data_IF_656065900252
#
_entry.id   IF_656065900252
#
_cell.length_a   1.000
_cell.length_b   1.000
_cell.length_c   1.000
_cell.angle_alpha   90.00
_cell.angle_beta   90.00
_cell.angle_gamma   90.00
#
_symmetry.space_group_name_H-M   'P 1'
#
loop_
_entity.id
_entity.type
_entity.pdbx_description
1 polymer ?
#
# COMPACT_ATOMS: atom_id res chain seq x y z
N UNK A 1 -14.20 1.90 -6.94
CA UNK A 1 -13.62 0.77 -5.88
C UNK A 1 -12.23 1.00 -6.56
N UNK A 2 -10.77 1.62 -5.73
CA UNK A 2 -9.87 0.87 -6.25
C UNK A 2 -9.21 0.03 -5.04
N UNK A 3 -7.86 -0.89 -5.27
CA UNK A 3 -7.29 -1.40 -4.31
C UNK A 3 -6.19 -1.84 -4.51
N UNK A 4 -5.11 -1.49 -3.53
CA UNK A 4 -3.74 -1.59 -3.96
C UNK A 4 -3.56 -2.38 -2.73
N UNK A 5 -2.94 -3.62 -3.63
CA UNK A 5 -1.80 -4.59 -2.51
C UNK A 5 -0.54 -3.72 -2.26
N UNK A 6 -0.25 -4.00 -1.20
CA UNK A 6 0.83 -3.49 -0.89
C UNK A 6 1.37 -4.58 0.32
N UNK A 7 3.11 -4.02 -0.10
CA UNK A 7 3.93 -4.70 1.54
C UNK A 7 4.59 -3.73 2.44
N UNK A 8 3.96 -3.63 3.62
CA UNK A 8 3.88 -2.80 4.65
C UNK A 8 4.91 -3.49 5.90
N UNK A 9 5.81 -2.57 6.99
CA UNK A 9 6.24 -3.41 7.52
C UNK A 9 5.72 -3.38 9.03
N UNK A 10 5.93 -4.27 9.65
CA UNK A 10 5.18 -4.77 10.84
C UNK A 10 5.71 -4.09 11.97
N UNK A 11 5.43 -2.65 12.45
CA UNK A 11 5.79 -1.61 13.02
C UNK A 11 5.41 -2.52 14.89
N UNK A 12 4.86 -3.29 14.70
CA UNK A 12 4.55 -4.27 16.50
C UNK A 12 5.33 -4.87 16.91
N UNK A 13 6.12 -5.63 16.00
CA UNK A 13 7.43 -6.03 16.14
C UNK A 13 8.68 -5.05 16.90
N UNK A 14 8.50 -4.42 15.72
CA UNK A 14 9.51 -2.96 16.20
C UNK A 14 10.01 -2.24 17.09
N UNK A 15 8.39 -2.30 17.38
CA UNK A 15 8.11 -1.47 18.75
C UNK A 15 8.28 -2.71 19.93
N UNK A 16 8.25 -4.04 19.94
CA UNK A 16 8.55 -4.87 21.00
C UNK A 16 10.01 -5.64 21.03
N UNK A 17 11.25 -4.99 20.05
CA UNK A 17 12.39 -5.04 20.44
C UNK A 17 13.00 -6.49 19.55
N UNK A 18 11.55 -7.33 19.06
CA UNK A 18 11.80 -8.46 18.58
C UNK A 18 12.80 -8.60 16.95
N UNK A 19 13.92 -8.91 17.07
CA UNK A 19 14.80 -8.41 16.48
C UNK A 19 14.68 -9.15 14.66
N UNK A 20 13.21 -9.24 14.21
CA UNK A 20 13.37 -9.27 12.54
C UNK A 20 12.54 -8.32 12.21
N UNK A 21 12.81 -7.51 10.79
CA UNK A 21 12.05 -6.56 10.37
C UNK A 21 11.37 -7.73 9.50
N UNK A 22 9.88 -7.83 9.40
CA UNK A 22 9.26 -8.26 8.85
C UNK A 22 8.18 -7.40 7.96
N UNK A 23 7.77 -8.44 6.97
CA UNK A 23 6.80 -7.58 6.03
C UNK A 23 5.42 -7.82 6.21
N UNK A 24 4.13 -7.59 5.91
CA UNK A 24 2.95 -7.92 6.29
C UNK A 24 2.56 -7.48 4.72
N UNK A 25 1.93 -8.69 3.82
CA UNK A 25 0.89 -8.31 2.85
C UNK A 25 -0.06 -8.04 3.00
N UNK A 26 -0.83 -6.33 2.63
CA UNK A 26 -2.05 -5.69 2.90
C UNK A 26 -2.40 -5.02 1.70
N UNK A 27 -3.77 -4.74 2.07
CA UNK A 27 -4.63 -4.62 1.01
C UNK A 27 -5.09 -3.06 1.60
N UNK A 28 -4.81 -1.65 0.98
CA UNK A 28 -5.45 -0.56 0.54
C UNK A 28 -6.52 -0.39 0.11
N UNK A 29 -8.02 -0.48 0.47
CA UNK A 29 -8.77 -0.02 -0.03
C UNK A 29 -9.18 1.24 0.02
N UNK A 30 -10.05 1.55 -1.05
CA UNK A 30 -10.72 3.00 -1.17
C UNK A 30 -12.34 2.71 -1.87
N UNK A 31 -13.48 2.70 -1.16
CA UNK A 31 -14.47 2.88 -2.01
C UNK A 31 -15.15 4.02 -2.46
N UNK A 32 -16.04 3.69 -2.94
CA UNK A 32 -16.85 5.63 -3.36
C UNK A 32 -16.31 5.75 -4.39
N UNK A 33 -15.24 5.53 -5.33
CA UNK A 33 -14.11 6.56 -5.97
C UNK A 33 -14.86 6.44 -7.37
N UNK A 34 -15.22 7.72 -8.26
CA UNK A 34 -15.58 8.22 -9.21
C UNK A 34 -14.94 8.14 -10.27
N UNK A 35 -13.31 8.22 -9.75
CA UNK A 35 -12.45 8.40 -10.80
C UNK A 35 -11.31 8.45 -10.57
N UNK A 36 -9.96 7.83 -11.36
CA UNK A 36 -9.08 7.07 -10.55
C UNK A 36 -7.94 7.67 -11.92
N UNK A 37 -6.96 8.48 -11.49
CA UNK A 37 -6.31 9.17 -12.82
C UNK A 37 -4.69 9.01 -12.02
N UNK A 38 -3.86 8.23 -13.10
CA UNK A 38 -2.16 8.18 -12.38
C UNK A 38 -1.53 9.14 -13.25
N UNK A 39 -0.31 9.82 -12.43
CA UNK A 39 0.71 10.38 -13.41
C UNK A 39 1.79 10.47 -12.90
N UNK A 40 3.12 9.79 -14.22
CA UNK A 40 4.79 9.87 -13.90
C UNK A 40 4.46 8.13 -12.93
N UNK A 41 3.54 7.32 -13.44
CA UNK A 41 3.58 5.94 -12.89
C UNK A 41 3.71 4.89 -14.24
N UNK A 42 4.30 4.33 -14.67
CA UNK A 42 4.18 3.21 -15.73
C UNK A 42 3.03 2.12 -15.40
N UNK A 43 1.83 2.35 -15.99
CA UNK A 43 0.98 1.02 -15.85
C UNK A 43 1.34 -0.12 -16.35
N UNK A 44 2.12 0.23 -17.47
CA UNK A 44 2.62 -1.57 -18.48
C UNK A 44 3.93 -1.85 -17.57
N UNK A 45 4.85 -1.53 -16.73
CA UNK A 45 5.80 -1.76 -15.90
C UNK A 45 5.55 -2.60 -14.70
N UNK A 46 4.81 -3.72 -14.64
CA UNK A 46 4.60 -4.40 -14.01
C UNK A 46 5.34 -5.13 -12.77
N UNK A 47 6.38 -5.26 -13.18
CA UNK A 47 7.90 -6.07 -12.12
C UNK A 47 8.25 -4.85 -11.09
N UNK A 48 8.15 -3.75 -11.48
CA UNK A 48 8.48 -2.23 -10.86
C UNK A 48 7.75 -1.95 -9.51
N UNK A 49 7.88 -2.19 -8.73
CA UNK A 49 7.68 -1.86 -7.39
C UNK A 49 7.21 -0.31 -6.98
N UNK A 50 6.27 -0.05 -6.89
CA UNK A 50 5.42 1.34 -6.02
C UNK A 50 6.01 1.50 -4.95
N UNK A 51 6.66 2.43 -4.32
CA UNK A 51 7.20 2.66 -2.97
C UNK A 51 5.94 4.03 -2.70
N UNK A 52 4.78 3.95 -1.98
CA UNK A 52 3.88 4.88 -1.21
C UNK A 52 4.64 5.54 -0.14
N UNK A 53 4.27 6.96 -0.23
CA UNK A 53 4.88 7.81 0.82
C UNK A 53 3.86 8.21 1.86
N UNK A 54 2.73 8.46 1.26
CA UNK A 54 1.48 8.99 2.09
C UNK A 54 0.45 9.08 1.29
N UNK A 55 -0.44 9.63 1.92
CA UNK A 55 -2.15 10.14 1.47
C UNK A 55 -2.36 11.11 1.58
N UNK A 56 -2.74 12.05 0.98
CA UNK A 56 -3.47 13.32 1.03
C UNK A 56 -5.00 13.48 0.98
N UNK A 57 -5.72 13.71 1.60
CA UNK A 57 -7.03 14.22 0.96
C UNK A 57 -7.46 15.82 0.99
N UNK A 58 -8.03 15.99 -0.27
CA UNK A 58 -8.29 17.53 -0.32
C UNK A 58 -9.58 17.78 -0.64
N UNK A 59 -10.18 18.23 0.67
CA UNK A 59 -11.54 18.56 0.20
C UNK A 59 -12.18 19.15 -0.93
N UNK A 60 -13.55 18.58 -1.38
CA UNK A 60 -14.05 19.22 -2.04
C UNK A 60 -15.53 19.60 -2.10
N UNK A 61 -16.34 19.06 -2.99
CA UNK A 61 -18.08 18.92 -2.68
C UNK A 61 -18.31 18.19 -1.52
N UNK A 62 -18.62 18.53 -0.63
CA UNK A 62 -18.62 17.31 0.93
C UNK A 62 -20.02 17.02 0.76
N UNK A 63 -19.97 15.36 0.59
CA UNK A 63 -18.71 14.76 1.67
C UNK A 63 -17.53 14.35 0.69
N UNK A 64 -17.39 14.38 -0.57
CA UNK A 64 -16.66 13.93 -1.13
C UNK A 64 -15.04 14.81 -1.60
N UNK A 65 -14.14 14.55 -2.10
CA UNK A 65 -13.34 14.78 -2.44
C UNK A 65 -11.91 14.13 -2.92
N UNK A 66 -10.80 14.85 -3.46
CA UNK A 66 -10.05 13.90 -3.96
C UNK A 66 -9.07 13.44 -3.21
N UNK A 67 -8.51 12.30 -3.05
CA UNK A 67 -7.50 11.59 -2.65
C UNK A 67 -6.47 11.25 -3.55
N UNK A 68 -4.89 12.07 -3.16
CA UNK A 68 -4.00 11.72 -3.74
C UNK A 68 -2.92 10.27 -2.75
N UNK A 69 -2.61 9.63 -3.50
CA UNK A 69 -1.65 8.62 -3.16
C UNK A 69 -0.09 9.12 -4.11
N UNK A 70 0.99 9.62 -3.09
CA UNK A 70 1.98 10.13 -3.37
C UNK A 70 3.55 8.92 -3.09
N UNK A 71 3.96 8.88 -4.03
CA UNK A 71 5.05 7.58 -4.35
C UNK A 71 6.21 8.22 -4.52
N UNK A 72 7.35 7.51 -4.30
CA UNK A 72 8.56 8.03 -4.14
C UNK A 72 9.38 8.24 -5.31
N UNK A 73 8.81 7.57 -6.53
CA UNK A 73 9.49 8.01 -8.11
C UNK A 73 9.16 9.09 -8.30
N UNK A 74 7.70 10.22 -7.41
CA UNK A 74 7.54 11.08 -8.26
C UNK A 74 5.91 10.83 -8.73
N UNK A 75 5.79 9.70 -8.92
CA UNK A 75 4.42 9.01 -9.42
C UNK A 75 3.29 9.48 -8.65
N UNK A 76 2.34 9.77 -8.91
CA UNK A 76 0.73 10.30 -8.42
C UNK A 76 -0.42 9.59 -8.81
N UNK A 77 -1.32 9.04 -7.90
CA UNK A 77 -2.62 8.60 -7.81
C UNK A 77 -3.65 9.39 -7.35
N UNK A 78 -4.42 10.37 -8.30
CA UNK A 78 -5.56 10.83 -7.81
C UNK A 78 -6.91 9.98 -8.06
N UNK A 79 -7.52 10.27 -6.82
CA UNK A 79 -8.81 9.51 -6.94
C UNK A 79 -9.71 11.18 -6.71
N UNK A 80 -10.88 10.39 -7.37
CA UNK A 80 -12.23 11.35 -7.14
C UNK A 80 -12.92 10.76 -6.36
N UNK A 81 -13.23 10.73 -5.28
CA UNK A 81 -14.78 10.35 -4.04
C UNK A 81 -15.54 10.85 -3.88
N UNK A 82 -17.07 10.31 -3.94
CA UNK A 82 -17.91 11.57 -3.77
C UNK A 82 -18.53 11.20 -2.23
N UNK A 83 -17.50 10.16 -1.03
CA UNK A 83 -16.98 10.21 0.37
C UNK A 83 -15.66 9.65 0.82
N UNK A 84 -15.10 10.09 1.59
CA UNK A 84 -13.65 9.15 1.79
C UNK A 84 -14.06 8.12 2.55
N UNK A 85 -14.07 7.07 2.25
CA UNK A 85 -14.35 5.44 2.75
C UNK A 85 -13.16 4.49 2.31
N UNK A 86 -12.36 4.72 3.20
CA UNK A 86 -10.94 3.38 2.98
C UNK A 86 -10.87 2.86 4.26
N UNK A 87 -9.83 1.54 3.96
CA UNK A 87 -9.81 0.30 4.87
C UNK A 87 -8.10 0.18 4.41
N UNK A 88 -7.54 -0.57 5.76
CA UNK A 88 -6.06 -0.95 4.93
C UNK A 88 -6.11 -2.42 6.53
N UNK A 89 -6.01 -3.76 4.87
CA UNK A 89 -6.13 -4.91 6.08
C UNK A 89 -4.83 -5.47 5.63
N UNK A 90 -4.35 -6.11 7.11
CA UNK A 90 -3.15 -6.85 6.79
C UNK A 90 -3.78 -8.47 6.39
N UNK A 91 -3.12 -9.30 5.13
CA UNK A 91 -3.84 -10.24 4.84
C UNK A 91 -2.96 -11.37 5.21
N UNK A 92 -1.45 -10.92 5.62
CA UNK A 92 -0.74 -12.43 6.35
C UNK A 92 0.76 -11.64 6.34
N UNK A 93 1.63 -12.25 6.44
CA UNK A 93 2.83 -12.64 6.38
C UNK A 93 3.69 -12.54 5.28
N UNK A 94 4.54 -11.68 4.20
CA UNK A 94 5.31 -11.70 2.94
C UNK A 94 6.12 -12.90 3.11
N UNK A 95 5.68 -13.95 2.70
CA UNK A 95 6.03 -15.31 3.07
C UNK A 95 7.17 -15.68 1.41
N UNK A 96 7.12 -14.76 0.64
CA UNK A 96 6.74 -15.03 -0.86
C UNK A 96 8.35 -14.67 -0.86
N UNK A 97 9.19 -14.74 0.03
CA UNK A 97 10.87 -14.75 -0.41
C UNK A 97 11.38 -15.88 0.28
N UNK A 98 10.52 -16.54 1.26
CA UNK A 98 11.03 -17.72 1.87
C UNK A 98 11.45 -19.37 1.10
N UNK A 99 12.17 -19.28 0.25
CA UNK A 99 12.95 -20.37 -0.37
C UNK A 99 13.21 -21.54 0.98
N UNK A 100 12.60 -22.62 1.09
CA UNK A 100 12.86 -23.74 2.12
C UNK A 100 14.23 -24.38 2.12
N UNK A 101 15.18 -23.24 1.84
CA UNK A 101 16.83 -23.61 1.92
C UNK A 101 17.37 -22.77 3.49
N UNK A 102 17.35 -22.45 4.12
CA UNK A 102 17.96 -22.05 5.28
C UNK A 102 17.17 -22.50 6.71
N UNK A 103 16.16 -23.73 6.68
CA UNK A 103 15.75 -24.39 7.92
C UNK A 103 16.80 -26.04 8.10
N UNK A 104 18.01 -25.81 7.15
CA UNK A 104 19.31 -26.95 7.33
C UNK A 104 20.24 -26.45 7.49
N UNK A 105 20.23 -25.47 8.72
CA UNK A 105 21.22 -25.33 9.54
C UNK A 105 21.63 -24.76 11.06
N UNK A 106 20.74 -25.31 11.82
CA UNK A 106 19.95 -25.55 12.81
C UNK A 106 19.58 -26.99 13.46
N UNK A 107 20.63 -28.08 13.57
CA UNK A 107 21.13 -29.55 14.14
C UNK A 107 22.34 -29.31 14.54
#
# INVERSE_FOLDING_TARGET
RLVVAMRRMDCEDILAGDCVPRRLISALRFDRVLSCQSREIDMGALELPLTLLGLEFHPGKKPGGQVLLLFATGGVLRLEVECLECELADLGPDNLDADPVDQAAAT
#
